data_IF_524141087515
#
_entry.id   IF_524141087515
#
_cell.length_a   1.000
_cell.length_b   1.000
_cell.length_c   1.000
_cell.angle_alpha   90.00
_cell.angle_beta   90.00
_cell.angle_gamma   90.00
#
_symmetry.space_group_name_H-M   'P 1'
#
loop_
_entity.id
_entity.type
_entity.pdbx_description
1 polymer ?
#
# COMPACT_ATOMS: atom_id res chain seq x y z
N UNK A 1 -11.27 20.18 -19.40
CA UNK A 1 -9.96 19.42 -18.70
C UNK A 1 -10.16 18.35 -18.73
N UNK A 2 -9.68 16.84 -18.90
CA UNK A 2 -9.78 15.80 -18.55
C UNK A 2 -8.90 15.92 -17.17
N UNK A 3 -9.23 15.95 -16.19
CA UNK A 3 -9.13 15.09 -14.58
C UNK A 3 -8.85 14.06 -14.55
N UNK A 4 -7.70 13.46 -14.16
CA UNK A 4 -7.57 11.98 -13.98
C UNK A 4 -8.20 11.21 -13.24
N UNK A 5 -8.74 10.22 -13.59
CA UNK A 5 -9.48 9.18 -12.79
C UNK A 5 -8.76 8.62 -11.62
N UNK A 6 -9.23 8.88 -10.79
CA UNK A 6 -8.22 7.60 -9.50
C UNK A 6 -9.32 6.73 -8.84
N UNK A 7 -8.63 5.32 -8.78
CA UNK A 7 -9.01 3.63 -7.94
C UNK A 7 -8.88 3.94 -7.04
N UNK A 8 -9.12 3.95 -5.79
CA UNK A 8 -9.25 3.27 -4.86
C UNK A 8 -8.93 1.62 -4.99
N UNK A 9 -7.84 0.90 -4.68
CA UNK A 9 -7.55 -0.70 -4.89
C UNK A 9 -7.74 -1.58 -3.40
N UNK A 10 -8.45 -2.54 -3.70
CA UNK A 10 -7.09 -3.64 -2.93
C UNK A 10 -6.62 -4.60 -3.57
N UNK A 11 -5.54 -4.52 -3.46
CA UNK A 11 -4.26 -5.49 -3.84
C UNK A 11 -4.92 -6.38 -4.31
N UNK A 12 -5.89 -7.54 -3.42
CA UNK A 12 -6.30 -8.80 -4.09
C UNK A 12 -7.64 -8.92 -3.36
N UNK A 13 -8.54 -7.82 -4.30
CA UNK A 13 -9.54 -7.46 -4.18
C UNK A 13 -10.34 -8.46 -5.40
N UNK A 14 -11.17 -9.47 -5.35
CA UNK A 14 -11.92 -9.80 -6.68
C UNK A 14 -13.16 -8.86 -6.95
N UNK A 15 -13.56 -7.96 -6.02
CA UNK A 15 -13.75 -6.51 -6.08
C UNK A 15 -13.79 -5.74 -6.89
N UNK A 16 -12.73 -5.30 -6.49
CA UNK A 16 -12.04 -4.12 -7.00
C UNK A 16 -11.22 -4.90 -8.32
N UNK A 17 -10.83 -5.50 -8.48
CA UNK A 17 -10.40 -6.46 -10.12
C UNK A 17 -11.48 -6.01 -10.48
N UNK A 18 -12.56 -6.25 -10.82
CA UNK A 18 -13.71 -6.65 -11.44
C UNK A 18 -14.18 -5.02 -11.33
N UNK A 19 -13.99 -4.18 -10.55
CA UNK A 19 -14.67 -2.91 -10.60
C UNK A 19 -14.08 -1.82 -11.36
N UNK A 20 -12.47 -2.02 -11.43
CA UNK A 20 -10.96 -1.56 -12.18
C UNK A 20 -11.28 -1.78 -13.60
N UNK A 21 -11.48 -3.23 -14.10
CA UNK A 21 -12.03 -3.75 -15.28
C UNK A 21 -13.38 -2.98 -16.00
N UNK A 22 -14.51 -3.10 -15.23
CA UNK A 22 -15.27 -2.15 -15.94
C UNK A 22 -14.90 -0.64 -15.69
N UNK A 23 -14.02 0.13 -15.22
CA UNK A 23 -14.21 1.60 -15.00
C UNK A 23 -13.23 1.61 -16.35
N UNK A 24 -12.34 0.67 -16.84
CA UNK A 24 -11.13 0.91 -18.28
C UNK A 24 -11.82 0.95 -18.82
N UNK A 25 -13.12 -0.59 -19.17
CA UNK A 25 -13.73 -0.31 -19.99
C UNK A 25 -14.69 0.74 -20.33
N UNK A 26 -15.05 1.40 -19.35
CA UNK A 26 -16.02 2.84 -19.86
C UNK A 26 -15.15 4.27 -20.35
N UNK A 27 -14.40 4.06 -19.22
CA UNK A 27 -13.20 5.56 -19.41
C UNK A 27 -12.60 5.55 -20.83
N UNK A 28 -12.00 4.52 -20.96
CA UNK A 28 -11.06 4.04 -22.05
C UNK A 28 -9.61 4.90 -22.48
N UNK A 29 -9.37 4.87 -21.24
CA UNK A 29 -8.22 5.95 -21.00
C UNK A 29 -7.14 5.31 -22.42
N UNK A 30 -6.46 7.03 -21.84
CA UNK A 30 -5.20 7.16 -23.26
C UNK A 30 -3.89 6.79 -22.26
N UNK A 31 -3.88 6.26 -21.11
CA UNK A 31 -2.51 6.35 -20.58
C UNK A 31 -3.24 5.43 -18.72
N UNK A 32 -2.42 4.19 -18.81
CA UNK A 32 -2.69 3.69 -17.61
C UNK A 32 -1.64 3.88 -16.45
N UNK A 33 -1.98 4.40 -15.13
CA UNK A 33 -0.61 5.07 -14.23
C UNK A 33 -1.13 3.48 -13.21
N UNK A 34 -0.27 2.63 -12.65
CA UNK A 34 -0.33 1.60 -11.82
C UNK A 34 0.86 1.43 -10.58
N UNK A 35 0.29 1.01 -9.75
CA UNK A 35 1.00 1.09 -8.07
C UNK A 35 2.08 0.27 -8.16
N UNK A 36 3.50 0.18 -8.34
CA UNK A 36 4.67 -0.47 -8.52
C UNK A 36 5.70 0.27 -8.73
N UNK A 37 6.96 -0.80 -8.57
CA UNK A 37 8.43 -0.02 -8.39
C UNK A 37 8.42 0.70 -10.25
N UNK A 38 8.87 1.32 -10.69
CA UNK A 38 9.65 2.00 -12.16
C UNK A 38 10.78 1.07 -12.66
N UNK A 39 11.38 0.61 -11.56
CA UNK A 39 12.73 -0.30 -11.78
C UNK A 39 12.03 -1.61 -12.72
N UNK A 40 10.76 -2.38 -12.63
CA UNK A 40 10.23 -2.98 -13.00
C UNK A 40 9.39 -2.87 -14.50
N UNK A 41 9.75 -1.55 -15.11
CA UNK A 41 9.17 -0.99 -16.38
C UNK A 41 9.14 -2.17 -17.50
N UNK A 42 10.96 -2.48 -17.33
CA UNK A 42 10.88 -2.71 -18.87
C UNK A 42 10.70 -4.63 -18.38
N UNK A 43 9.84 -4.93 -17.88
CA UNK A 43 9.97 -6.36 -17.57
C UNK A 43 7.78 -6.51 -17.82
N UNK A 44 7.29 -5.21 -17.45
CA UNK A 44 5.77 -5.35 -17.45
C UNK A 44 5.49 -6.31 -19.60
N UNK A 45 6.03 -5.88 -20.17
CA UNK A 45 5.22 -6.72 -21.47
C UNK A 45 5.55 -7.72 -21.28
N UNK A 46 6.40 -8.53 -20.42
CA UNK A 46 5.97 -10.27 -20.27
C UNK A 46 4.64 -10.15 -19.85
N UNK A 47 3.72 -9.98 -19.13
CA UNK A 47 2.34 -9.99 -18.51
C UNK A 47 1.81 -10.39 -19.60
N UNK A 48 1.93 -9.65 -21.03
CA UNK A 48 0.79 -10.04 -21.91
C UNK A 48 1.08 -11.44 -22.43
N UNK A 49 2.04 -11.86 -22.48
CA UNK A 49 2.41 -13.68 -22.76
C UNK A 49 1.13 -14.66 -21.98
N UNK A 50 0.44 -15.34 -22.82
CA UNK A 50 -0.94 -16.17 -22.58
C UNK A 50 -0.09 -17.19 -21.17
N UNK A 51 1.23 -17.29 -21.40
CA UNK A 51 1.92 -18.87 -20.64
C UNK A 51 2.16 -17.90 -19.08
N UNK A 52 1.88 -16.57 -18.96
CA UNK A 52 2.54 -15.57 -18.06
C UNK A 52 1.19 -15.81 -16.89
N UNK A 53 0.58 -16.93 -16.29
CA UNK A 53 -0.53 -17.04 -15.49
C UNK A 53 -0.45 -16.55 -14.24
N UNK A 54 -0.96 -16.18 -13.38
CA UNK A 54 -0.84 -15.48 -12.01
C UNK A 54 -1.43 -17.30 -11.09
N UNK A 55 -0.58 -17.52 -9.68
CA UNK A 55 0.07 -16.01 -9.21
C UNK A 55 1.80 -16.11 -10.01
N UNK A 56 1.76 -14.67 -9.79
CA UNK A 56 3.44 -14.41 -10.29
C UNK A 56 3.90 -13.26 -9.65
N UNK A 57 5.17 -12.83 -9.43
CA UNK A 57 5.78 -11.95 -8.90
C UNK A 57 6.47 -11.14 -9.05
N UNK A 58 6.79 -9.86 -9.43
CA UNK A 58 8.08 -9.01 -9.60
C UNK A 58 8.78 -9.00 -8.19
N UNK A 59 10.10 -9.92 -8.82
CA UNK A 59 11.33 -9.30 -7.55
C UNK A 59 12.03 -8.57 -8.21
N UNK A 60 12.36 -7.69 -7.31
CA UNK A 60 13.40 -6.66 -7.55
C UNK A 60 14.62 -6.73 -6.23
N UNK A 61 15.96 -6.69 -6.34
CA UNK A 61 17.13 -7.22 -5.63
C UNK A 61 18.14 -6.20 -6.02
N UNK A 62 18.88 -6.39 -5.05
CA UNK A 62 20.12 -6.08 -5.05
C UNK A 62 21.03 -6.81 -5.68
N UNK A 63 21.53 -6.29 -6.75
CA UNK A 63 22.77 -7.41 -7.27
C UNK A 63 24.10 -7.79 -6.52
N UNK A 64 24.47 -6.72 -6.21
CA UNK A 64 25.46 -6.99 -4.99
C UNK A 64 25.15 -7.84 -3.38
N UNK A 65 24.03 -7.78 -3.28
CA UNK A 65 23.50 -7.97 -2.00
C UNK A 65 22.04 -9.07 -2.34
N UNK A 66 21.64 -10.21 -2.80
CA UNK A 66 21.18 -10.62 -3.04
C UNK A 66 19.48 -10.81 -2.06
N UNK A 67 19.57 -11.21 -0.65
CA UNK A 67 18.75 -11.30 0.51
C UNK A 67 18.43 -9.65 0.39
N UNK A 68 18.81 -8.80 0.14
CA UNK A 68 17.93 -6.91 0.25
C UNK A 68 16.97 -7.35 -1.35
N UNK A 69 16.06 -8.12 -0.98
CA UNK A 69 15.19 -8.30 -2.16
C UNK A 69 13.53 -7.67 -1.42
N UNK A 70 12.74 -7.40 -2.50
CA UNK A 70 11.03 -6.94 -2.51
C UNK A 70 10.43 -7.90 -3.34
N UNK A 71 8.98 -8.02 -2.90
CA UNK A 71 8.36 -8.97 -3.87
C UNK A 71 6.43 -8.00 -3.82
N UNK A 72 6.58 -8.02 -5.53
CA UNK A 72 5.29 -7.45 -5.50
C UNK A 72 4.56 -8.81 -6.31
N UNK A 73 3.38 -9.43 -5.08
CA UNK A 73 2.92 -10.47 -5.92
C UNK A 73 1.28 -10.36 -6.54
N UNK A 74 1.27 -11.09 -7.44
CA UNK A 74 -0.25 -10.65 -8.74
C UNK A 74 -0.62 -12.27 -8.33
N UNK A 75 -1.99 -11.62 -7.82
CA UNK A 75 -2.70 -13.02 -8.30
C UNK A 75 -4.19 -12.49 -9.27
N UNK A 76 -4.84 -13.46 -10.03
CA UNK A 76 -5.62 -13.00 -10.90
C UNK A 76 -6.64 -12.16 -10.23
N UNK A 77 -7.03 -12.06 -8.80
CA UNK A 77 -7.71 -11.40 -8.49
C UNK A 77 -6.92 -9.99 -8.33
N UNK A 78 -5.95 -9.83 -8.72
CA UNK A 78 -5.56 -8.50 -8.32
C UNK A 78 -6.02 -7.46 -9.35
N UNK A 79 -6.47 -6.39 -9.11
CA UNK A 79 -6.49 -5.17 -10.01
C UNK A 79 -5.07 -4.87 -10.62
N UNK A 80 -4.32 -4.50 -10.20
CA UNK A 80 -3.17 -3.77 -10.95
C UNK A 80 -2.73 -4.84 -11.85
N UNK A 81 -2.54 -6.44 -11.24
CA UNK A 81 -2.65 -7.42 -13.02
C UNK A 81 -3.74 -7.20 -13.49
N UNK A 82 -4.77 -6.97 -13.17
CA UNK A 82 -5.77 -7.03 -14.67
C UNK A 82 -5.56 -5.24 -14.96
N UNK A 83 -5.87 -4.30 -14.31
CA UNK A 83 -5.07 -3.34 -15.15
C UNK A 83 -3.84 -3.22 -15.85
N UNK A 84 -2.98 -3.71 -15.79
CA UNK A 84 -1.75 -4.22 -16.30
C UNK A 84 -2.27 -5.11 -18.24
N UNK A 85 -3.27 -6.23 -17.92
CA UNK A 85 -3.11 -7.13 -18.70
C UNK A 85 -4.31 -6.11 -19.74
N UNK A 86 -4.95 -5.66 -18.78
CA UNK A 86 -5.92 -4.45 -19.73
C UNK A 86 -5.33 -3.66 -20.83
N UNK A 87 -4.40 -3.05 -20.12
CA UNK A 87 -3.52 -1.90 -21.00
C UNK A 87 -2.91 -2.39 -22.08
N UNK A 88 -1.94 -3.59 -21.97
CA UNK A 88 -1.40 -4.61 -22.91
C UNK A 88 -1.95 -4.85 -24.17
N UNK A 89 -3.28 -5.45 -23.85
CA UNK A 89 -4.27 -6.58 -24.93
C UNK A 89 -5.17 -5.17 -25.22
N UNK A 90 -4.96 -3.85 -25.27
CA UNK A 90 -5.79 -2.59 -26.16
C UNK A 90 -4.97 -2.05 -25.95
N UNK A 91 -3.58 -1.95 -26.43
CA UNK A 91 -2.53 -0.86 -26.57
C UNK A 91 -2.40 0.25 -25.98
N UNK A 92 -2.82 -0.10 -25.39
CA UNK A 92 -2.93 1.21 -23.74
C UNK A 92 -1.57 1.29 -23.11
N UNK A 93 -0.68 2.34 -23.56
CA UNK A 93 0.27 2.49 -22.38
C UNK A 93 0.09 2.35 -21.05
N UNK A 94 0.82 2.01 -20.21
CA UNK A 94 0.82 1.45 -18.92
C UNK A 94 2.68 1.96 -18.51
N UNK A 95 1.74 2.27 -16.92
CA UNK A 95 3.41 2.68 -16.32
C UNK A 95 3.23 3.05 -14.87
N UNK A 96 4.21 1.93 -14.50
CA UNK A 96 4.45 1.91 -12.99
C UNK A 96 5.15 3.39 -12.56
N UNK A 97 4.53 3.48 -11.18
CA UNK A 97 3.99 4.93 -10.72
C UNK A 97 5.28 5.26 -8.95
N UNK A 98 5.32 4.26 -8.44
CA UNK A 98 6.00 4.29 -7.15
C UNK A 98 7.50 4.96 -7.02
N UNK A 99 7.77 4.89 -5.59
CA UNK A 99 8.91 5.31 -5.80
C UNK A 99 10.23 4.16 -6.15
N UNK A 100 11.02 4.52 -6.76
CA UNK A 100 12.36 3.34 -7.29
C UNK A 100 12.48 2.35 -5.65
N UNK A 101 12.84 1.16 -6.19
CA UNK A 101 13.43 0.30 -5.31
C UNK A 101 15.17 0.75 -4.81
N UNK A 102 15.69 0.84 -6.07
CA UNK A 102 16.80 1.58 -5.89
C UNK A 102 17.05 2.56 -4.88
N UNK A 103 16.23 3.73 -4.94
CA UNK A 103 16.48 4.26 -3.91
C UNK A 103 15.82 3.87 -2.65
N UNK A 104 14.66 2.95 -2.50
CA UNK A 104 14.51 2.40 -0.61
C UNK A 104 15.33 1.18 -0.25
N UNK A 105 15.73 0.88 -0.72
CA UNK A 105 17.13 -0.51 -0.68
C UNK A 105 18.31 0.62 -0.44
N UNK A 106 18.72 1.30 -0.77
CA UNK A 106 19.85 1.92 -0.41
C UNK A 106 19.21 3.11 0.71
N UNK A 107 18.40 3.58 1.07
CA UNK A 107 17.81 4.02 2.32
C UNK A 107 18.21 3.05 3.42
N UNK A 108 17.71 2.06 3.21
CA UNK A 108 17.44 0.95 4.23
C UNK A 108 18.78 0.18 4.52
N UNK A 109 19.86 0.06 3.35
CA UNK A 109 21.52 0.25 3.35
C UNK A 109 21.75 1.20 4.85
N UNK A 110 21.31 2.41 4.62
CA UNK A 110 21.99 3.45 5.11
C UNK A 110 21.43 3.25 6.57
N UNK A 111 20.54 3.34 7.06
CA UNK A 111 20.01 3.49 8.40
C UNK A 111 20.35 1.69 8.88
N UNK A 112 20.77 0.32 8.28
CA UNK A 112 21.22 -0.66 9.19
C UNK A 112 22.24 -0.16 9.21
N UNK A 113 23.60 0.23 7.77
CA UNK A 113 24.99 0.79 8.41
C UNK A 113 24.74 1.77 9.91
N UNK A 114 24.03 2.81 9.73
CA UNK A 114 23.90 3.53 11.18
C UNK A 114 23.52 2.97 12.58
N UNK A 115 22.65 1.66 12.70
CA UNK A 115 22.36 0.90 13.61
C UNK A 115 23.19 -0.10 13.78
N UNK A 116 24.04 -0.37 13.35
CA UNK A 116 24.92 -1.42 13.98
C UNK A 116 25.85 -0.80 15.39
N UNK A 117 25.88 -1.88 16.17
CA UNK A 117 26.46 -1.63 17.46
C UNK A 117 27.93 -1.37 17.44
N UNK A 118 28.00 -0.46 18.47
CA UNK A 118 29.21 -0.41 19.16
C UNK A 118 29.54 -1.55 19.58
N UNK A 119 30.77 -2.68 19.47
CA UNK A 119 31.05 -3.73 20.12
C UNK A 119 31.16 -3.27 21.81
N UNK A 120 30.42 -4.49 22.33
CA UNK A 120 30.29 -4.84 23.82
C UNK A 120 31.60 -4.69 24.25
N UNK A 121 31.74 -3.24 25.15
CA UNK A 121 32.87 -2.89 25.39
C UNK A 121 32.68 -4.04 27.38
N UNK A 122 33.63 -4.97 27.19
CA UNK A 122 33.17 -6.03 28.12
C UNK A 122 33.39 -5.13 29.90
N UNK A 123 32.61 -6.27 30.73
CA UNK A 123 31.93 -6.09 31.85
C UNK A 123 32.54 -5.47 33.21
N UNK A 124 31.88 -4.33 33.58
CA UNK A 124 31.65 -4.86 35.13
C UNK A 124 31.12 -3.50 35.71
N UNK A 125 29.23 -3.66 36.28
CA UNK A 125 28.74 -3.29 37.04
C UNK A 125 27.70 -3.51 37.58
N UNK A 126 27.03 -4.33 38.06
CA UNK A 126 25.62 -4.81 38.98
C UNK A 126 25.22 -3.76 39.23
N UNK A 127 23.76 -2.98 38.87
CA UNK A 127 22.71 -2.66 39.57
C UNK A 127 20.79 -3.65 38.75
N UNK A 128 20.32 -4.20 39.98
CA UNK A 128 18.79 -4.54 39.11
C UNK A 128 17.71 -3.65 39.03
N UNK A 129 16.99 -3.50 38.44
CA UNK A 129 15.94 -2.65 38.29
C UNK A 129 15.06 -3.31 39.24
N UNK A 130 13.84 -1.89 40.06
CA UNK A 130 13.24 -2.50 40.77
C UNK A 130 11.55 -2.62 39.93
N UNK A 131 10.82 -3.77 40.49
CA UNK A 131 9.82 -4.57 40.19
C UNK A 131 8.98 -3.26 39.95
N UNK A 132 8.10 -2.96 38.66
CA UNK A 132 7.11 -1.96 38.80
C UNK A 132 5.60 -3.20 38.73
N UNK A 133 4.87 -2.56 39.76
CA UNK A 133 3.59 -3.17 39.36
C UNK A 133 2.71 -3.09 39.10
N UNK A 134 1.86 -3.51 38.01
CA UNK A 134 0.64 -3.46 37.97
C UNK A 134 -0.76 -3.20 38.52
N UNK A 135 -1.02 -1.90 38.85
CA UNK A 135 -2.29 -2.08 39.39
C UNK A 135 -3.45 -1.23 38.41
N UNK A 136 -4.28 -2.56 37.98
CA UNK A 136 -5.56 -1.95 37.67
C UNK A 136 -6.40 -1.02 38.14
N UNK A 137 -6.99 -0.23 37.84
CA UNK A 137 -8.32 0.46 38.05
C UNK A 137 -9.18 0.48 37.27
N UNK A 138 -10.57 0.13 36.85
CA UNK A 138 -11.74 0.11 36.49
C UNK A 138 -12.39 1.11 37.01
N UNK A 139 -13.46 2.41 36.51
CA UNK A 139 -14.79 2.47 37.52
C UNK A 139 -14.75 3.91 36.78
N UNK A 140 -15.16 4.88 35.84
CA UNK A 140 -16.54 5.22 35.66
C UNK A 140 -16.43 6.34 36.50
N UNK A 141 -16.77 7.51 35.85
CA UNK A 141 -17.74 8.69 36.16
C UNK A 141 -18.14 9.47 35.29
N UNK A 142 -19.35 9.47 34.62
CA UNK A 142 -20.30 9.95 33.86
C UNK A 142 -20.10 11.46 34.27
N UNK A 143 -20.27 12.63 33.50
CA UNK A 143 -20.64 14.18 33.33
C UNK A 143 -21.28 14.17 31.79
N UNK A 144 -22.25 14.31 31.85
CA UNK A 144 -23.17 14.97 30.60
C UNK A 144 -23.20 16.39 30.50
N UNK A 145 -22.08 16.73 29.34
CA UNK A 145 -22.68 18.25 29.08
C UNK A 145 -22.60 18.43 27.66
N UNK A 146 -24.17 18.72 27.28
CA UNK A 146 -24.34 19.01 26.31
C UNK A 146 -23.56 20.22 25.63
N UNK A 147 -22.32 20.02 24.32
CA UNK A 147 -22.31 21.24 23.30
C UNK A 147 -22.14 20.80 21.73
N UNK A 148 -23.03 21.24 21.04
CA UNK A 148 -22.99 21.07 20.16
C UNK A 148 -21.87 21.94 19.53
N UNK A 149 -21.03 20.89 19.18
CA UNK A 149 -19.37 21.08 18.82
C UNK A 149 -18.93 20.17 17.05
N UNK A 150 -17.98 21.25 16.53
CA UNK A 150 -17.59 20.32 14.95
C UNK A 150 -16.74 19.45 15.22
N UNK A 151 -16.58 18.56 16.16
CA UNK A 151 -15.37 17.90 16.33
C UNK A 151 -16.16 16.91 16.43
N UNK A 152 -17.40 15.96 15.95
CA UNK A 152 -17.92 15.09 15.39
C UNK A 152 -17.56 14.33 14.19
N UNK A 153 -16.82 14.91 13.53
CA UNK A 153 -16.25 14.84 12.07
C UNK A 153 -15.12 13.91 12.67
N UNK A 154 -13.82 13.98 13.75
CA UNK A 154 -12.49 13.84 13.47
C UNK A 154 -12.39 12.27 14.44
N UNK A 155 -13.42 11.96 15.22
CA UNK A 155 -13.19 10.45 15.53
C UNK A 155 -13.68 9.67 14.57
N UNK A 156 -14.73 9.88 13.41
CA UNK A 156 -15.23 8.97 12.57
C UNK A 156 -14.37 9.27 11.34
N UNK A 157 -13.62 9.88 11.27
CA UNK A 157 -12.16 10.07 10.10
C UNK A 157 -11.11 8.91 10.64
N UNK A 158 -10.80 8.86 12.14
CA UNK A 158 -10.46 7.99 12.83
C UNK A 158 -10.72 6.70 12.82
N UNK A 159 -11.85 6.41 12.71
CA UNK A 159 -12.65 4.49 12.31
C UNK A 159 -12.49 4.22 11.19
N UNK A 160 -13.28 5.44 10.03
CA UNK A 160 -13.17 4.95 8.57
C UNK A 160 -12.87 5.89 8.15
N UNK A 161 -11.53 6.04 8.09
CA UNK A 161 -10.73 7.13 6.90
C UNK A 161 -11.50 7.22 5.44
N UNK A 162 -11.47 5.61 4.72
CA UNK A 162 -11.95 5.42 3.86
C UNK A 162 -13.09 5.54 3.13
N UNK A 163 -14.23 5.80 4.24
CA UNK A 163 -15.73 6.17 4.07
C UNK A 163 -15.38 7.84 3.60
N UNK A 164 -14.52 8.68 3.91
CA UNK A 164 -14.55 9.90 3.67
C UNK A 164 -14.06 10.37 2.39
N UNK A 165 -13.36 8.97 1.78
CA UNK A 165 -12.85 9.28 0.35
C UNK A 165 -13.77 9.11 -0.30
N UNK A 166 -14.32 7.76 -0.29
CA UNK A 166 -15.37 6.93 -0.60
C UNK A 166 -16.96 8.20 -1.00
N UNK A 167 -17.13 8.60 -0.31
CA UNK A 167 -18.70 10.08 -0.44
C UNK A 167 -17.61 10.87 -0.97
N UNK A 168 -16.55 11.73 -1.01
CA UNK A 168 -15.65 12.82 -1.76
C UNK A 168 -15.56 11.94 -2.90
N UNK A 169 -15.42 10.86 -3.84
CA UNK A 169 -15.48 10.15 -4.75
C UNK A 169 -17.36 9.80 -5.50
N UNK A 170 -18.36 10.13 -4.53
CA UNK A 170 -19.77 10.02 -5.08
C UNK A 170 -20.01 8.53 -4.09
N UNK A 171 -19.19 7.84 -3.96
CA UNK A 171 -19.76 6.29 -3.33
C UNK A 171 -20.33 6.29 -1.65
N UNK A 172 -21.34 5.59 -1.29
CA UNK A 172 -22.17 5.71 -0.49
C UNK A 172 -21.75 4.56 0.91
N UNK A 173 -20.55 3.92 0.68
CA UNK A 173 -19.74 3.49 1.82
C UNK A 173 -18.13 3.10 1.20
N UNK A 174 -17.38 2.84 2.26
CA UNK A 174 -15.71 2.74 1.77
C UNK A 174 -15.86 1.86 1.30
N UNK A 175 -16.46 0.62 0.98
CA UNK A 175 -16.43 -0.94 0.61
C UNK A 175 -16.43 -0.69 -0.92
N UNK A 176 -17.79 0.29 -1.42
CA UNK A 176 -17.88 0.57 -2.49
C UNK A 176 -16.97 1.43 -3.26
N UNK A 177 -16.02 2.26 -3.10
CA UNK A 177 -15.01 2.64 -3.00
C UNK A 177 -13.57 2.16 -3.76
N UNK A 178 -13.96 0.72 -3.27
CA UNK A 178 -12.46 -0.25 -3.94
C UNK A 178 -13.54 -1.23 -5.28
#
# INVERSE_FOLDING_TARGET
MNDPAIFGIRHHGPGSARSVLKALAELRPDLILVEGPPDAQGVLPLAADPDMKPPVALLLYDPTEPRRAVYYPFAEFSPEWQAIRHGLQNDIPVRLMDLPQAIRLALESEVESAAEPVEPMDEAATTEPPAVTLAEENGDETTENDTEDSTAALPDLRRDPLRWVAEAAGYGDGERWW
#
